data_IF_387778215419
#
_entry.id   IF_387778215419
#
_cell.length_a   1.000
_cell.length_b   1.000
_cell.length_c   1.000
_cell.angle_alpha   90.00
_cell.angle_beta   90.00
_cell.angle_gamma   90.00
#
_symmetry.space_group_name_H-M   'P 1'
#
loop_
_entity.id
_entity.type
_entity.pdbx_description
1 polymer ?
#
# COMPACT_ATOMS: atom_id res chain seq x y z
N UNK A 1 -31.33 7.63 -53.36
CA UNK A 1 -30.01 6.91 -52.54
C UNK A 1 -30.11 7.82 -51.17
N UNK A 2 -30.44 7.34 -50.32
CA UNK A 2 -29.78 8.02 -48.90
C UNK A 2 -28.77 7.83 -48.30
N UNK A 3 -27.17 8.03 -48.52
CA UNK A 3 -25.67 7.58 -47.62
C UNK A 3 -25.94 7.54 -46.68
N UNK A 4 -26.80 6.72 -45.73
CA UNK A 4 -26.04 6.38 -44.30
C UNK A 4 -24.78 7.06 -43.73
N UNK A 5 -24.44 8.01 -43.48
CA UNK A 5 -23.12 8.09 -42.89
C UNK A 5 -23.19 7.40 -41.42
N UNK A 6 -22.61 6.04 -41.46
CA UNK A 6 -22.39 5.42 -40.46
C UNK A 6 -21.21 6.21 -39.61
N UNK A 7 -21.57 6.32 -38.21
CA UNK A 7 -21.06 7.06 -36.87
C UNK A 7 -19.81 6.54 -36.93
N UNK A 8 -18.69 6.61 -37.20
CA UNK A 8 -17.11 6.88 -36.88
C UNK A 8 -16.80 7.27 -35.67
N UNK A 9 -17.25 8.67 -35.25
CA UNK A 9 -16.76 9.03 -34.03
C UNK A 9 -17.29 8.40 -32.93
N UNK A 10 -18.08 7.61 -32.40
CA UNK A 10 -18.03 7.22 -30.88
C UNK A 10 -17.43 5.76 -31.13
N UNK A 11 -16.75 4.96 -31.48
CA UNK A 11 -16.20 4.44 -31.14
C UNK A 11 -14.68 4.56 -31.19
N UNK A 12 -14.32 5.48 -31.92
CA UNK A 12 -12.12 5.87 -31.00
C UNK A 12 -12.62 6.29 -29.83
N UNK A 13 -13.61 7.48 -29.58
CA UNK A 13 -13.84 7.83 -28.06
C UNK A 13 -14.21 6.84 -27.07
N UNK A 14 -14.75 5.83 -27.86
CA UNK A 14 -15.02 4.61 -26.33
C UNK A 14 -13.62 4.36 -25.96
N UNK A 15 -12.92 4.22 -27.24
CA UNK A 15 -11.49 3.14 -26.96
C UNK A 15 -10.67 3.81 -26.52
N UNK A 16 -10.75 5.42 -26.70
CA UNK A 16 -9.71 6.30 -26.23
C UNK A 16 -10.04 6.61 -24.55
N UNK A 17 -11.09 6.43 -23.56
CA UNK A 17 -11.66 6.69 -22.24
C UNK A 17 -11.42 5.34 -21.97
N UNK A 18 -11.57 4.00 -22.46
CA UNK A 18 -11.13 3.09 -22.07
C UNK A 18 -9.57 2.52 -22.23
N UNK A 19 -8.42 3.12 -22.36
CA UNK A 19 -6.46 3.17 -22.31
C UNK A 19 -6.68 4.08 -21.50
N UNK A 20 -7.42 4.58 -21.49
CA UNK A 20 -6.71 6.17 -20.68
C UNK A 20 -7.56 5.75 -19.46
N UNK A 21 -8.32 5.08 -18.56
CA UNK A 21 -8.83 4.71 -17.47
C UNK A 21 -8.04 2.90 -17.03
N UNK A 22 -7.47 2.08 -18.43
CA UNK A 22 -6.58 1.24 -17.76
C UNK A 22 -5.34 1.69 -17.54
N UNK A 23 -4.29 2.85 -18.60
CA UNK A 23 -3.46 3.41 -17.76
C UNK A 23 -3.33 4.47 -16.14
N UNK A 24 -4.35 5.11 -16.14
CA UNK A 24 -4.68 5.41 -14.90
C UNK A 24 -4.41 4.19 -13.51
N UNK A 25 -5.17 3.08 -13.68
CA UNK A 25 -4.84 1.93 -12.97
C UNK A 25 -3.71 1.76 -12.71
N UNK A 26 -2.75 1.02 -13.64
CA UNK A 26 -1.47 0.84 -13.94
C UNK A 26 -0.67 2.14 -13.21
N UNK A 27 -1.17 3.07 -13.17
CA UNK A 27 -0.72 3.95 -12.03
C UNK A 27 -0.70 4.21 -10.99
N UNK A 28 -1.79 4.04 -10.85
CA UNK A 28 -2.64 4.37 -8.73
C UNK A 28 -1.95 2.86 -8.59
N UNK A 29 -2.01 1.41 -8.89
CA UNK A 29 -1.35 0.52 -8.62
C UNK A 29 0.15 0.90 -8.30
N UNK A 30 1.09 1.20 -9.18
CA UNK A 30 2.52 1.19 -9.02
C UNK A 30 2.78 2.26 -7.89
N UNK A 31 1.92 3.37 -8.22
CA UNK A 31 2.05 4.38 -6.90
C UNK A 31 1.84 3.55 -5.35
N UNK A 32 0.77 2.79 -5.69
CA UNK A 32 0.63 2.16 -4.10
C UNK A 32 1.63 0.68 -3.89
N UNK A 33 2.45 0.60 -4.81
CA UNK A 33 3.39 -0.35 -4.77
C UNK A 33 4.74 0.45 -3.91
N UNK A 34 4.75 1.49 -4.62
CA UNK A 34 5.98 2.23 -4.40
C UNK A 34 5.76 2.41 -2.91
N UNK A 35 4.56 3.45 -2.48
CA UNK A 35 4.64 3.44 -0.74
C UNK A 35 4.27 2.39 0.13
N UNK A 36 4.20 0.90 -0.28
CA UNK A 36 4.12 0.30 0.83
C UNK A 36 5.57 -0.25 0.67
N UNK A 37 6.58 -0.54 -0.70
CA UNK A 37 7.94 -0.37 -0.35
C UNK A 37 8.86 0.07 0.68
N UNK A 38 8.72 2.09 0.26
CA UNK A 38 8.48 2.83 1.06
C UNK A 38 8.42 2.78 2.75
N UNK A 39 7.51 1.73 2.84
CA UNK A 39 7.47 1.53 4.46
C UNK A 39 7.84 0.60 5.17
N UNK A 40 8.91 0.04 3.89
CA UNK A 40 9.90 -0.91 4.59
C UNK A 40 9.04 -2.20 4.28
N UNK A 41 7.56 -2.59 3.97
CA UNK A 41 6.97 -3.89 3.39
C UNK A 41 7.39 -4.49 2.19
N UNK A 42 8.32 -5.52 2.05
CA UNK A 42 9.01 -6.27 0.78
C UNK A 42 7.77 -6.64 0.16
N UNK A 43 7.78 -6.85 -1.63
CA UNK A 43 7.08 -7.34 -2.39
C UNK A 43 7.84 -8.19 -3.22
N UNK A 44 7.10 -9.26 -3.30
CA UNK A 44 7.44 -10.34 -4.62
C UNK A 44 6.68 -9.54 -5.75
N UNK A 45 6.82 -9.39 -7.06
CA UNK A 45 6.05 -8.79 -7.64
C UNK A 45 6.42 -9.52 -9.00
N UNK A 46 5.46 -9.77 -9.71
CA UNK A 46 5.21 -11.00 -11.20
C UNK A 46 4.62 -9.90 -12.22
N UNK A 47 5.58 -9.69 -13.65
CA UNK A 47 5.85 -9.18 -14.48
C UNK A 47 4.31 -9.66 -15.51
N UNK A 48 3.12 -8.86 -15.68
CA UNK A 48 2.04 -9.60 -16.47
C UNK A 48 1.99 -9.55 -18.05
N UNK A 49 2.44 -7.94 -18.56
CA UNK A 49 1.97 -7.56 -19.90
C UNK A 49 3.08 -8.50 -20.76
N UNK A 50 2.16 -7.95 -22.09
CA UNK A 50 2.87 -9.03 -23.23
C UNK A 50 4.19 -7.88 -23.83
N UNK A 51 3.87 -6.43 -23.89
CA UNK A 51 4.82 -5.45 -24.53
C UNK A 51 5.97 -5.15 -23.79
N UNK A 52 6.24 -4.62 -24.18
CA UNK A 52 7.92 -4.44 -23.57
C UNK A 52 8.04 -2.24 -23.42
N UNK A 53 7.42 -2.21 -24.36
CA UNK A 53 6.18 -0.82 -24.54
C UNK A 53 5.49 -0.29 -23.44
N UNK A 54 5.72 1.09 -22.78
CA UNK A 54 4.91 1.50 -22.39
C UNK A 54 4.59 1.10 -20.26
N UNK A 55 3.11 1.21 -19.96
CA UNK A 55 2.81 1.18 -18.77
C UNK A 55 3.00 -0.30 -18.79
N UNK A 56 3.03 -0.79 -18.12
CA UNK A 56 3.28 -2.61 -17.68
C UNK A 56 2.29 -2.44 -16.00
N UNK A 57 2.04 -4.12 -16.12
CA UNK A 57 0.86 -4.36 -15.28
C UNK A 57 1.90 -5.41 -14.05
N UNK A 58 1.94 -5.19 -12.86
CA UNK A 58 2.51 -6.20 -12.30
C UNK A 58 1.50 -6.96 -10.72
N UNK A 59 1.71 -8.01 -10.83
CA UNK A 59 1.24 -8.84 -10.03
C UNK A 59 1.59 -8.62 -8.38
N UNK A 60 1.06 -8.63 -7.34
CA UNK A 60 1.45 -8.91 -6.01
C UNK A 60 1.48 -10.47 -5.77
N UNK A 61 2.67 -11.30 -5.56
CA UNK A 61 2.70 -12.51 -5.91
C UNK A 61 2.49 -12.72 -3.91
N UNK A 62 3.27 -12.45 -3.26
CA UNK A 62 3.40 -12.23 -2.04
C UNK A 62 4.05 -11.02 -1.42
N UNK A 63 3.49 -10.95 0.05
CA UNK A 63 4.52 -9.96 0.55
C UNK A 63 4.87 -10.28 1.72
N UNK A 64 6.33 -9.96 1.99
CA UNK A 64 7.45 -10.53 3.13
C UNK A 64 6.73 -9.97 4.29
N UNK A 65 6.16 -9.19 4.61
CA UNK A 65 5.29 -8.59 5.96
C UNK A 65 4.41 -9.66 6.24
N UNK A 66 4.55 -10.85 7.39
CA UNK A 66 4.21 -12.03 7.76
C UNK A 66 2.59 -11.68 8.18
N UNK A 67 2.46 -10.80 8.91
CA UNK A 67 1.53 -9.68 9.70
C UNK A 67 0.44 -9.92 8.21
N UNK A 68 1.03 -8.88 7.16
CA UNK A 68 -0.21 -8.58 6.00
C UNK A 68 -0.29 -9.89 5.36
N UNK A 69 0.90 -10.66 5.35
CA UNK A 69 0.63 -11.66 4.42
C UNK A 69 -0.01 -12.69 4.93
N UNK A 70 -0.32 -13.13 6.20
CA UNK A 70 -1.71 -13.39 6.89
C UNK A 70 -3.21 -13.47 6.89
N UNK A 71 -2.79 -11.67 7.09
CA UNK A 71 -4.50 -11.48 6.94
C UNK A 71 -4.87 -11.28 5.09
N UNK A 72 -3.72 -11.87 4.33
CA UNK A 72 -3.83 -11.75 2.48
C UNK A 72 -4.61 -13.35 2.36
N UNK A 73 -4.02 -13.77 3.45
CA UNK A 73 -4.33 -15.71 3.06
C UNK A 73 -5.89 -15.74 3.53
N UNK A 74 -6.15 -14.87 4.71
CA UNK A 74 -7.61 -15.12 5.68
C UNK A 74 -8.67 -14.44 4.75
N UNK A 75 -8.20 -13.28 4.22
CA UNK A 75 -9.35 -12.21 2.70
C UNK A 75 -9.58 -14.05 1.84
N UNK A 76 -8.46 -14.30 1.57
CA UNK A 76 -8.45 -15.25 0.18
C UNK A 76 -9.33 -16.49 0.58
N UNK A 77 -9.36 -16.75 2.10
CA UNK A 77 -9.98 -18.15 2.25
C UNK A 77 -11.51 -17.73 2.74
N UNK A 78 -11.37 -16.90 3.11
CA UNK A 78 -13.25 -15.69 3.42
C UNK A 78 -13.84 -15.62 1.92
N UNK A 79 -13.22 -15.16 0.90
CA UNK A 79 -13.66 -15.09 -1.08
C UNK A 79 -13.81 -16.78 -1.36
N UNK A 80 -13.13 -17.37 -1.37
CA UNK A 80 -12.95 -19.03 -1.65
C UNK A 80 -13.81 -19.91 -1.16
N UNK A 81 -14.58 -19.83 0.42
CA UNK A 81 -15.92 -20.08 0.66
C UNK A 81 -16.76 -19.23 0.12
N UNK A 82 -17.29 -18.21 -0.30
CA UNK A 82 -18.01 -17.54 -0.41
C UNK A 82 -18.26 -17.82 -1.71
N UNK A 83 -17.49 -18.22 -2.61
CA UNK A 83 -18.10 -18.87 -3.98
C UNK A 83 -17.93 -20.06 -4.37
N UNK A 84 -17.36 -20.61 -2.92
CA UNK A 84 -18.27 -22.18 -2.57
C UNK A 84 -19.63 -22.20 -2.35
N UNK A 85 -19.92 -21.54 -1.39
CA UNK A 85 -21.07 -21.70 -0.47
C UNK A 85 -22.67 -20.97 -2.09
N UNK A 86 -21.80 -19.85 -2.94
CA UNK A 86 -22.54 -19.49 -4.11
C UNK A 86 -23.04 -20.82 -5.35
N UNK A 87 -22.18 -21.50 -5.09
CA UNK A 87 -22.09 -23.11 -6.31
C UNK A 87 -21.53 -22.34 -7.53
N UNK A 88 -21.14 -21.29 -7.64
CA UNK A 88 -20.68 -19.87 -8.87
C UNK A 88 -19.45 -20.59 -9.48
N UNK A 89 -19.86 -21.14 -10.68
CA UNK A 89 -18.40 -21.42 -11.50
C UNK A 89 -17.98 -20.22 -11.89
N UNK A 90 -16.66 -19.76 -11.10
CA UNK A 90 -16.36 -18.92 -11.35
C UNK A 90 -14.50 -18.90 -12.41
N UNK A 91 -14.92 -18.02 -13.81
CA UNK A 91 -13.54 -18.32 -14.90
C UNK A 91 -12.09 -17.50 -13.71
N UNK A 92 -11.11 -18.12 -14.20
CA UNK A 92 -9.63 -18.26 -13.28
C UNK A 92 -9.28 -16.96 -13.87
N UNK A 93 -9.54 -16.25 -14.48
CA UNK A 93 -9.35 -14.71 -15.12
C UNK A 93 -9.97 -13.85 -13.90
N UNK A 94 -11.52 -13.59 -13.59
CA UNK A 94 -11.96 -13.56 -12.80
C UNK A 94 -11.76 -13.72 -11.12
N UNK A 95 -11.25 -15.08 -10.64
CA UNK A 95 -10.48 -15.53 -9.92
C UNK A 95 -8.96 -14.29 -9.31
N UNK A 96 -7.92 -14.44 -10.55
CA UNK A 96 -6.93 -13.81 -10.30
C UNK A 96 -7.41 -11.98 -10.31
N UNK A 97 -8.24 -11.72 -10.71
CA UNK A 97 -8.87 -10.27 -10.33
C UNK A 97 -8.51 -9.68 -9.04
N UNK A 98 -9.74 -11.00 -8.64
CA UNK A 98 -9.97 -11.18 -7.04
C UNK A 98 -8.80 -11.09 -6.33
N UNK A 99 -8.42 -11.83 -6.19
CA UNK A 99 -7.01 -12.07 -5.64
C UNK A 99 -6.06 -10.93 -5.47
N UNK A 100 -5.59 -10.31 -6.54
CA UNK A 100 -5.39 -8.77 -6.89
C UNK A 100 -5.97 -7.65 -6.64
N UNK A 101 -7.27 -7.63 -6.25
CA UNK A 101 -8.18 -6.37 -5.61
C UNK A 101 -7.88 -6.92 -4.41
N UNK A 102 -7.88 -8.35 -3.80
CA UNK A 102 -7.65 -8.28 -2.00
C UNK A 102 -6.08 -8.16 -2.28
N UNK A 103 -5.18 -8.28 -2.31
CA UNK A 103 -4.04 -7.45 -2.07
C UNK A 103 -3.61 -6.00 -2.30
N UNK A 104 -4.28 -5.65 -3.02
CA UNK A 104 -4.27 -3.98 -3.22
C UNK A 104 -4.87 -3.75 -2.26
N UNK A 105 -6.20 -3.58 -1.80
CA UNK A 105 -7.26 -3.13 -0.54
C UNK A 105 -6.03 -3.89 0.67
N UNK A 106 -5.88 -4.75 1.08
CA UNK A 106 -5.11 -5.14 2.52
C UNK A 106 -3.77 -3.97 2.28
N UNK A 107 -2.93 -3.78 1.22
CA UNK A 107 -2.44 -2.53 1.45
C UNK A 107 -2.47 -1.56 1.77
N UNK A 108 -3.73 -1.05 1.07
CA UNK A 108 -4.07 0.43 1.08
C UNK A 108 -4.49 0.10 2.29
N UNK A 109 -5.12 -0.60 3.49
CA UNK A 109 -5.59 -0.84 4.84
C UNK A 109 -4.25 -0.10 5.34
N UNK A 110 -3.23 -0.96 4.89
CA UNK A 110 -1.86 -0.94 6.00
C UNK A 110 -1.26 -0.21 5.79
N UNK A 111 -1.19 0.82 4.93
CA UNK A 111 -1.32 2.20 4.38
C UNK A 111 -1.85 3.02 5.22
N UNK A 112 -2.87 3.30 5.11
CA UNK A 112 -3.87 3.66 6.31
C UNK A 112 -3.42 3.24 7.90
N UNK A 113 -2.69 2.24 8.30
CA UNK A 113 -2.64 2.00 9.70
C UNK A 113 -1.29 2.62 9.94
N UNK A 114 -0.42 3.05 8.81
CA UNK A 114 0.68 3.93 9.12
C UNK A 114 0.64 5.25 9.23
N UNK A 115 -0.96 5.66 9.44
CA UNK A 115 -1.42 6.76 9.39
C UNK A 115 -1.55 7.78 8.18
N UNK A 116 -1.32 6.91 7.05
CA UNK A 116 -1.34 7.65 5.71
C UNK A 116 -3.32 8.25 5.79
N UNK A 117 -3.24 9.36 5.05
CA UNK A 117 -4.55 9.76 4.79
C UNK A 117 -5.25 9.49 3.56
N UNK A 118 -5.64 8.82 3.12
CA UNK A 118 -6.25 8.23 2.07
C UNK A 118 -7.46 8.57 1.43
N UNK A 119 -7.92 9.22 0.40
CA UNK A 119 -9.45 9.77 0.61
C UNK A 119 -9.96 9.35 -1.33
N UNK A 120 -11.34 9.13 -1.14
CA UNK A 120 -11.52 7.95 -3.01
C UNK A 120 -12.58 9.00 -3.18
N UNK A 121 -12.66 8.67 -4.72
CA UNK A 121 -13.66 9.75 -5.35
C UNK A 121 -13.96 7.87 -6.33
N UNK A 122 -15.70 8.36 -6.60
CA UNK A 122 -16.40 7.67 -7.52
C UNK A 122 -16.19 7.93 -8.89
N UNK A 123 -15.40 7.17 -9.75
CA UNK A 123 -15.37 7.63 -10.88
C UNK A 123 -16.55 6.57 -11.76
N UNK A 124 -16.82 7.21 -12.82
CA UNK A 124 -17.60 6.29 -13.61
C UNK A 124 -16.83 5.78 -14.50
N UNK A 125 -16.91 4.55 -14.87
CA UNK A 125 -16.48 3.71 -16.16
C UNK A 125 -16.12 3.61 -17.08
N UNK A 126 -16.12 2.89 -18.07
CA UNK A 126 -15.79 2.99 -19.19
C UNK A 126 -17.41 2.61 -19.58
N UNK A 127 -18.46 2.09 -19.04
CA UNK A 127 -19.54 2.06 -19.06
C UNK A 127 -20.43 2.54 -17.88
N UNK A 128 -21.26 3.16 -18.32
CA UNK A 128 -22.18 4.08 -17.56
C UNK A 128 -23.06 3.28 -16.38
N UNK A 129 -22.63 1.88 -16.03
CA UNK A 129 -23.14 1.30 -15.11
C UNK A 129 -21.80 0.68 -14.26
N UNK A 130 -20.74 0.99 -14.58
CA UNK A 130 -19.25 0.71 -13.59
C UNK A 130 -19.13 1.71 -12.63
N UNK A 131 -19.00 1.86 -11.90
CA UNK A 131 -18.69 2.73 -10.58
C UNK A 131 -17.69 2.26 -10.11
N UNK A 132 -16.22 3.00 -10.26
CA UNK A 132 -14.65 2.67 -9.67
C UNK A 132 -14.22 3.45 -8.47
N UNK A 133 -13.49 3.44 -7.41
CA UNK A 133 -13.48 3.68 -6.66
C UNK A 133 -11.76 4.23 -7.02
N UNK A 134 -11.55 5.46 -7.01
CA UNK A 134 -10.25 6.03 -7.35
C UNK A 134 -9.88 6.59 -6.04
N UNK A 135 -8.42 6.84 -6.09
CA UNK A 135 -7.52 7.46 -4.88
C UNK A 135 -7.64 9.02 -5.85
N UNK A 136 -8.60 9.88 -4.38
CA UNK A 136 -8.63 11.15 -4.69
C UNK A 136 -7.18 12.04 -4.16
N UNK A 137 -7.12 11.70 -3.28
CA UNK A 137 -5.70 12.22 -2.66
C UNK A 137 -4.93 11.25 -1.64
N UNK A 138 -3.44 11.47 -1.43
CA UNK A 138 -2.94 10.66 -0.55
C UNK A 138 -2.37 11.49 0.14
N UNK A 139 -1.89 11.53 1.38
CA UNK A 139 -1.59 12.81 2.63
C UNK A 139 -1.46 13.68 1.60
N UNK A 140 -2.63 14.24 1.27
CA UNK A 140 -2.71 15.61 0.61
C UNK A 140 -2.24 16.07 -0.91
N UNK A 141 -1.32 15.09 -1.43
CA UNK A 141 -1.02 14.65 -2.44
C UNK A 141 -2.21 14.51 -3.43
N UNK A 142 -2.26 15.30 -4.72
CA UNK A 142 -3.39 14.99 -5.55
C UNK A 142 -3.59 13.62 -6.71
N UNK A 143 -4.50 13.43 -6.98
CA UNK A 143 -4.72 12.45 -8.16
C UNK A 143 -3.87 12.47 -9.16
N UNK A 144 -3.67 14.00 -10.18
CA UNK A 144 -2.74 13.65 -10.62
C UNK A 144 -1.55 13.47 -10.93
N UNK A 145 -0.87 13.76 -9.40
CA UNK A 145 0.56 13.98 -9.22
C UNK A 145 1.06 12.55 -8.61
N UNK A 146 -0.33 11.30 -8.09
CA UNK A 146 -0.17 9.99 -7.74
C UNK A 146 -0.08 9.58 -9.18
N UNK A 147 0.09 10.17 -10.20
CA UNK A 147 -0.12 9.39 -11.56
C UNK A 147 0.90 9.34 -12.29
N UNK A 148 1.73 10.16 -11.73
CA UNK A 148 2.96 11.11 -12.37
C UNK A 148 4.05 10.07 -11.45
N UNK A 149 3.57 9.84 -10.38
CA UNK A 149 4.31 9.52 -8.99
C UNK A 149 4.37 7.62 -9.19
N UNK A 150 3.05 7.39 -9.65
CA UNK A 150 3.03 6.11 -10.41
C UNK A 150 3.26 5.62 -11.53
N UNK A 151 3.26 6.39 -12.60
CA UNK A 151 4.19 5.94 -13.70
C UNK A 151 6.08 6.14 -13.46
N UNK A 152 6.44 7.12 -12.67
CA UNK A 152 7.75 6.73 -12.61
C UNK A 152 8.26 5.23 -11.94
N UNK A 153 7.63 5.00 -10.89
CA UNK A 153 7.46 3.80 -9.93
C UNK A 153 7.40 2.67 -10.95
N UNK A 154 6.52 2.77 -12.16
CA UNK A 154 6.30 1.54 -13.05
C UNK A 154 7.62 1.53 -14.16
N UNK A 155 8.21 2.94 -14.42
CA UNK A 155 9.55 3.09 -15.32
C UNK A 155 10.30 2.19 -14.15
N UNK A 156 10.45 2.22 -12.85
CA UNK A 156 11.49 1.35 -12.48
C UNK A 156 11.33 0.33 -12.21
N UNK A 157 9.84 -0.69 -11.66
CA UNK A 157 9.83 -1.50 -11.42
C UNK A 157 9.96 -2.68 -13.40
N UNK A 158 10.00 -2.38 -14.01
CA UNK A 158 10.24 -2.60 -15.66
C UNK A 158 11.91 -3.01 -15.85
N UNK A 159 12.26 -1.65 -15.69
CA UNK A 159 13.94 -2.03 -14.99
C UNK A 159 14.71 -3.04 -14.58
N UNK A 160 14.23 -2.56 -13.03
CA UNK A 160 14.28 -3.93 -11.82
C UNK A 160 13.59 -5.42 -12.29
N UNK A 161 12.91 -5.42 -12.55
CA UNK A 161 11.60 -6.92 -12.90
C UNK A 161 12.03 -7.49 -13.99
N UNK A 162 13.42 -7.59 -14.79
CA UNK A 162 13.61 -7.87 -16.24
C UNK A 162 12.80 -8.96 -16.57
N UNK A 163 12.85 -9.45 -18.08
CA UNK A 163 12.09 -10.36 -18.87
C UNK A 163 13.30 -11.46 -19.00
N UNK A 164 13.43 -12.18 -18.42
CA UNK A 164 15.04 -13.46 -18.94
C UNK A 164 14.80 -13.66 -19.99
N UNK A 165 15.98 -14.19 -20.76
CA UNK A 165 15.88 -14.88 -22.28
C UNK A 165 15.29 -16.39 -21.70
N UNK A 166 14.22 -16.77 -22.25
CA UNK A 166 14.10 -17.77 -22.77
C UNK A 166 12.50 -18.45 -21.81
N UNK A 167 12.40 -17.54 -20.58
CA UNK A 167 11.46 -17.71 -19.78
C UNK A 167 10.25 -17.56 -19.86
N UNK A 168 9.05 -17.57 -19.94
CA UNK A 168 7.43 -17.41 -20.27
C UNK A 168 7.46 -15.62 -19.10
N UNK A 169 6.67 -14.52 -19.96
CA UNK A 169 7.03 -13.38 -19.19
C UNK A 169 6.30 -13.68 -18.02
N UNK A 170 5.43 -14.56 -18.00
CA UNK A 170 4.78 -14.55 -16.60
C UNK A 170 5.64 -15.46 -15.57
N UNK A 171 6.73 -15.68 -15.77
CA UNK A 171 7.42 -17.00 -14.83
C UNK A 171 8.67 -15.49 -13.89
N UNK A 172 8.90 -14.07 -14.74
CA UNK A 172 9.19 -13.20 -14.19
C UNK A 172 9.05 -12.26 -13.03
N UNK A 173 9.43 -12.89 -12.42
CA UNK A 173 9.40 -12.75 -10.59
C UNK A 173 10.59 -12.19 -9.85
N UNK A 174 10.17 -10.54 -8.99
CA UNK A 174 11.42 -10.27 -8.23
C UNK A 174 10.63 -10.22 -6.90
N UNK A 175 11.53 -10.05 -5.98
CA UNK A 175 11.53 -9.43 -4.38
C UNK A 175 11.75 -7.98 -4.75
N UNK A 176 11.09 -7.36 -4.24
CA UNK A 176 11.54 -5.68 -4.50
C UNK A 176 11.28 -5.15 -2.47
N UNK A 177 12.50 -4.88 -2.14
CA UNK A 177 12.41 -4.11 -1.18
C UNK A 177 12.83 -2.53 -0.60
N UNK A 178 13.00 -2.04 -2.25
CA UNK A 178 13.61 -0.60 -1.92
C UNK A 178 13.20 -0.46 -3.62
N UNK A 179 12.58 1.50 -3.70
CA UNK A 179 12.49 2.28 -4.60
C UNK A 179 13.67 3.32 -5.05
N UNK A 180 13.71 3.50 -6.04
CA UNK A 180 14.84 4.31 -6.45
C UNK A 180 14.55 5.78 -5.47
N UNK A 181 15.58 6.17 -5.13
CA UNK A 181 15.32 7.41 -4.00
C UNK A 181 15.15 8.78 -4.69
N UNK A 182 15.47 8.80 -6.13
CA UNK A 182 15.22 9.98 -6.80
C UNK A 182 13.51 9.92 -6.73
N UNK A 183 12.93 8.51 -6.69
CA UNK A 183 11.14 9.13 -6.53
C UNK A 183 10.61 9.37 -5.11
N UNK A 184 10.09 10.54 -4.95
CA UNK A 184 9.90 11.77 -4.08
C UNK A 184 8.55 10.63 -3.61
N UNK A 185 8.63 9.75 -2.79
CA UNK A 185 7.38 9.17 -2.27
C UNK A 185 7.38 8.83 -0.80
N UNK A 186 6.59 10.18 -0.21
CA UNK A 186 6.88 10.02 1.76
C UNK A 186 5.10 9.72 2.05
N UNK A 187 5.03 8.30 2.08
CA UNK A 187 3.65 8.38 2.89
C UNK A 187 4.51 8.06 4.68
N UNK A 188 3.39 8.27 5.50
CA UNK A 188 3.78 8.31 6.83
C UNK A 188 4.18 7.34 7.48
N UNK A 189 5.23 6.81 8.14
CA UNK A 189 5.24 5.24 9.09
C UNK A 189 4.75 5.70 10.65
N UNK A 190 3.74 6.51 11.13
CA UNK A 190 3.28 6.41 12.44
C UNK A 190 3.25 5.36 12.97
N UNK A 191 4.39 4.72 13.81
CA UNK A 191 3.69 3.38 14.93
C UNK A 191 2.74 3.53 15.63
N UNK A 192 1.71 2.93 15.26
CA UNK A 192 0.39 2.25 16.14
C UNK A 192 -0.26 0.60 15.78
N UNK A 193 0.57 0.44 15.73
CA UNK A 193 -0.36 -0.45 16.86
C UNK A 193 0.72 -1.58 17.34
N UNK A 194 1.53 -1.83 18.76
CA UNK A 194 2.18 -2.60 19.30
C UNK A 194 0.89 -4.13 19.65
N UNK A 195 0.38 -4.89 18.32
CA UNK A 195 -0.20 -5.94 19.11
C UNK A 195 0.79 -6.84 19.51
N UNK A 196 1.00 -6.76 21.00
CA UNK A 196 1.26 -7.89 22.08
C UNK A 196 -0.26 -8.67 21.65
N UNK A 197 -0.03 -9.71 21.42
CA UNK A 197 -1.13 -11.28 21.14
C UNK A 197 -0.98 -11.14 22.52
N UNK A 198 -2.14 -10.75 23.32
CA UNK A 198 -2.70 -11.44 24.51
C UNK A 198 -2.95 -12.87 24.46
N UNK A 199 -1.68 -13.18 24.91
CA UNK A 199 -1.48 -14.47 25.58
C UNK A 199 -0.85 -15.14 26.50
N UNK A 200 -1.61 -14.75 27.97
CA UNK A 200 -1.08 -15.30 29.20
C UNK A 200 0.59 -15.06 29.30
N UNK A 201 0.69 -13.83 30.09
CA UNK A 201 1.70 -14.25 31.00
C UNK A 201 1.16 -13.11 32.37
N UNK A 202 1.09 -13.62 33.43
CA UNK A 202 1.28 -13.27 34.96
C UNK A 202 2.26 -12.18 35.09
N UNK A 203 1.26 -11.49 36.00
CA UNK A 203 2.49 -10.78 37.33
C UNK A 203 3.87 -10.14 36.78
N UNK A 204 4.15 -9.38 37.14
CA UNK A 204 5.67 -8.61 38.05
C UNK A 204 7.00 -8.48 36.83
N UNK A 205 7.49 -7.66 35.76
CA UNK A 205 8.36 -7.25 35.96
C UNK A 205 8.62 -6.32 34.89
N UNK A 206 8.63 -4.92 34.55
CA UNK A 206 9.19 -4.04 34.05
C UNK A 206 10.23 -4.16 33.84
N UNK A 207 10.59 -4.81 32.59
CA UNK A 207 12.14 -5.30 32.66
C UNK A 207 13.00 -5.85 31.33
N UNK A 208 11.92 -5.72 30.41
CA UNK A 208 12.15 -6.68 29.13
C UNK A 208 11.62 -5.92 27.94
N UNK A 209 12.64 -4.83 27.47
CA UNK A 209 12.97 -4.73 25.63
C UNK A 209 13.85 -5.48 25.67
N UNK A 210 13.53 -6.86 25.21
CA UNK A 210 14.26 -7.91 24.36
C UNK A 210 13.16 -8.26 22.90
N UNK A 211 13.44 -8.02 21.54
CA UNK A 211 13.02 -8.56 20.88
C UNK A 211 12.10 -7.50 19.86
N UNK A 212 12.91 -6.55 19.38
CA UNK A 212 12.85 -6.27 18.19
C UNK A 212 12.72 -7.25 16.91
N UNK A 213 12.22 -7.93 16.00
CA UNK A 213 12.42 -8.38 14.67
C UNK A 213 13.80 -7.38 13.75
N UNK A 214 14.52 -8.25 13.90
CA UNK A 214 15.81 -8.47 12.64
C UNK A 214 15.27 -6.96 11.74
N UNK A 215 14.02 -7.85 11.29
CA UNK A 215 13.67 -6.89 9.98
C UNK A 215 13.23 -5.22 10.00
N UNK A 216 13.58 -5.28 11.04
CA UNK A 216 13.22 -3.71 12.00
C UNK A 216 14.26 -2.71 12.23
N UNK A 217 15.27 -3.39 12.53
CA UNK A 217 16.80 -3.06 12.81
C UNK A 217 17.54 -2.53 11.26
N UNK A 218 17.16 -3.32 9.98
CA UNK A 218 17.89 -2.56 8.68
C UNK A 218 17.38 -1.59 7.84
N UNK A 219 15.95 -0.87 8.45
CA UNK A 219 15.62 0.23 7.82
C UNK A 219 16.33 1.84 9.24
N UNK A 220 16.79 1.57 10.09
CA UNK A 220 17.07 2.52 11.13
C UNK A 220 18.24 2.93 10.69
N UNK A 221 19.61 2.22 9.91
CA UNK A 221 21.14 2.22 9.83
C UNK A 221 20.89 2.65 8.24
N UNK A 222 21.19 4.49 8.23
CA UNK A 222 21.64 5.47 7.62
C UNK A 222 21.39 6.41 7.94
N UNK A 223 21.71 7.26 9.41
CA UNK A 223 22.38 8.06 10.05
C UNK A 223 23.44 7.76 9.65
N UNK A 224 24.64 8.63 9.14
CA UNK A 224 25.70 8.95 9.53
C UNK A 224 26.05 9.00 11.09
N UNK A 225 27.09 8.13 10.98
CA UNK A 225 27.21 8.37 12.36
C UNK A 225 28.15 10.17 13.29
N UNK A 226 28.72 10.49 12.27
CA UNK A 226 28.38 12.07 12.90
C UNK A 226 27.30 12.85 12.91
N UNK A 227 25.78 12.40 13.07
CA UNK A 227 24.86 12.84 13.40
C UNK A 227 24.32 12.10 14.98
N UNK A 228 24.74 11.33 14.85
CA UNK A 228 24.22 10.43 16.59
C UNK A 228 25.32 11.28 17.70
N UNK A 229 26.34 11.69 17.57
CA UNK A 229 27.22 12.09 18.25
C UNK A 229 27.12 13.47 18.45
N UNK A 230 26.12 14.48 18.02
CA UNK A 230 26.09 15.46 18.38
C UNK A 230 24.39 15.30 19.44
N UNK A 231 23.67 14.04 19.23
CA UNK A 231 22.17 14.26 20.00
C UNK A 231 22.34 13.96 21.49
N UNK A 232 23.62 13.38 21.68
CA UNK A 232 24.17 12.66 23.45
C UNK A 232 24.51 14.11 24.25
N UNK A 233 24.98 15.26 23.29
CA UNK A 233 25.41 16.64 23.90
C UNK A 233 24.16 17.70 24.61
N UNK A 234 22.83 17.17 24.34
CA UNK A 234 21.99 17.88 24.81
C UNK A 234 21.59 17.63 26.07
N UNK A 235 21.75 18.49 27.25
CA UNK A 235 21.56 18.82 28.33
C UNK A 235 19.84 18.08 28.92
N UNK A 236 19.55 17.60 29.77
CA UNK A 236 18.19 16.80 29.94
C UNK A 236 17.23 18.24 30.38
N UNK A 237 17.54 19.07 30.51
CA UNK A 237 16.08 20.51 30.34
C UNK A 237 16.11 20.55 29.12
N UNK A 238 16.24 19.84 27.77
CA UNK A 238 15.57 20.14 26.66
C UNK A 238 14.60 18.96 26.29
N UNK A 239 14.72 18.11 26.87
CA UNK A 239 13.85 16.86 27.22
C UNK A 239 12.38 16.59 27.49
N UNK A 240 12.61 17.89 28.46
CA UNK A 240 10.98 18.17 29.70
C UNK A 240 9.89 18.73 28.66
N UNK A 241 10.49 19.26 27.68
CA UNK A 241 9.20 19.77 26.90
C UNK A 241 8.57 19.03 25.74
N UNK A 242 8.69 17.80 25.60
CA UNK A 242 8.48 17.19 24.91
C UNK A 242 7.27 16.06 25.22
N UNK A 243 7.34 15.96 26.59
CA UNK A 243 5.77 15.06 27.16
C UNK A 243 5.50 16.20 27.84
N UNK A 244 4.54 17.33 27.58
CA UNK A 244 3.71 17.97 28.03
C UNK A 244 2.01 18.22 27.87
N UNK A 245 0.80 16.74 27.55
CA UNK A 245 -0.24 16.82 26.96
C UNK A 245 -0.91 17.88 28.56
N UNK A 246 -1.23 18.60 28.27
CA UNK A 246 -2.21 19.29 29.61
C UNK A 246 -3.60 18.86 29.79
N UNK A 247 -3.62 18.20 31.34
CA UNK A 247 -4.54 17.32 31.22
C UNK A 247 -5.82 18.65 31.83
N UNK A 248 -6.77 18.83 30.92
CA UNK A 248 -7.58 19.56 31.75
C UNK A 248 -8.86 19.07 31.03
N UNK A 249 -9.69 18.72 31.67
CA UNK A 249 -11.09 18.00 32.18
C UNK A 249 -11.44 16.80 33.07
N UNK A 250 -10.99 16.87 34.22
CA UNK A 250 -11.47 15.34 34.92
C UNK A 250 -11.56 16.17 35.91
N UNK A 251 -12.87 17.42 36.21
CA UNK A 251 -13.55 17.74 37.60
C UNK A 251 -14.25 17.57 37.53
N UNK A 252 -15.48 16.00 38.14
CA UNK A 252 -16.52 16.23 38.94
C UNK A 252 -16.32 15.34 39.77
N UNK A 253 -16.67 15.77 41.27
CA UNK A 253 -17.41 15.23 42.15
C UNK A 253 -16.55 14.21 43.29
N UNK A 254 -16.59 15.38 44.40
CA UNK A 254 -16.53 14.42 45.73
C UNK A 254 -16.04 13.33 45.91
N UNK A 255 -15.19 13.07 47.05
CA UNK A 255 -15.66 13.02 48.47
C UNK A 255 -14.55 12.98 49.24
N UNK A 256 -15.13 13.83 50.64
CA UNK A 256 -13.89 13.49 51.85
C UNK A 256 -12.99 12.62 52.17
N UNK A 257 -12.36 12.25 52.71
CA UNK A 257 -11.95 12.26 54.43
C UNK A 257 -10.63 12.97 54.92
N UNK A 258 -10.73 13.64 56.19
CA UNK A 258 -9.64 13.80 57.17
C UNK A 258 -8.85 13.08 57.62
N UNK A 259 -7.96 13.37 58.48
CA UNK A 259 -7.91 14.39 59.55
C UNK A 259 -6.54 15.01 59.33
#
# INVERSE_FOLDING_TARGET
MSIIKKSTKSISESTDKKRKSVSNEIKEKSFIIGCVIRCGISLELERKTKNDEGLQNFNIISVCDERVQEEINKRFKEWENFIQEKKGKVEQRDKDKSYQNINYETLLEELSNYGNQINYKKTRGSSKTVKRKRISTFNGIRQEEIYEIGEKVNKYLIKEIRIEEGKKKKECRQVINEIDPNIIITPLFSNFKVYCSESNYDNENFNQIEQIPDCYLSNIVQIPDYYLSNIVQIPDYYLSNIVQIPDYYHNVSSVNVLP
#
